data_IF_732211588433
#
_entry.id   IF_732211588433
#
_cell.length_a   1.000
_cell.length_b   1.000
_cell.length_c   1.000
_cell.angle_alpha   90.00
_cell.angle_beta   90.00
_cell.angle_gamma   90.00
#
_symmetry.space_group_name_H-M   'P 1'
#
loop_
_entity.id
_entity.type
_entity.pdbx_description
1 polymer ?
#
# COMPACT_ATOMS: atom_id res chain seq x y z
N UNK A 1 -19.95 77.56 8.07
CA UNK A 1 -19.71 76.86 9.44
C UNK A 1 -19.11 75.79 9.11
N UNK A 2 -17.52 75.82 9.17
CA UNK A 2 -16.93 75.72 10.60
C UNK A 2 -16.59 74.13 10.96
N UNK A 3 -16.22 72.99 11.24
CA UNK A 3 -14.58 73.13 11.33
C UNK A 3 -14.40 71.69 10.94
N UNK A 4 -13.41 71.10 10.64
CA UNK A 4 -11.40 70.90 10.75
C UNK A 4 -11.91 70.29 12.74
N UNK A 5 -11.70 68.89 12.97
CA UNK A 5 -10.05 68.51 12.35
C UNK A 5 -9.80 67.39 13.12
N UNK A 6 -8.96 66.26 12.33
CA UNK A 6 -7.43 66.72 11.79
C UNK A 6 -6.57 65.28 12.27
N UNK A 7 -5.83 65.24 11.59
CA UNK A 7 -4.50 63.91 12.00
C UNK A 7 -4.88 62.62 12.05
N UNK A 8 -4.03 62.18 10.57
CA UNK A 8 -2.64 62.16 9.94
C UNK A 8 -1.83 61.44 11.11
N UNK A 9 -1.49 60.44 10.70
CA UNK A 9 0.01 59.29 11.07
C UNK A 9 0.21 59.18 11.99
N UNK A 10 0.74 57.78 12.56
CA UNK A 10 2.07 57.18 12.33
C UNK A 10 2.50 56.02 12.22
N UNK A 11 3.02 55.31 12.07
CA UNK A 11 3.88 54.07 12.78
C UNK A 11 4.06 53.60 13.59
N UNK A 12 3.78 52.33 13.50
CA UNK A 12 4.94 51.03 14.59
C UNK A 12 4.68 49.78 13.69
N UNK A 13 5.42 49.20 12.91
CA UNK A 13 6.33 48.46 13.57
C UNK A 13 5.93 46.97 13.81
N UNK A 14 6.49 45.95 13.45
CA UNK A 14 7.22 44.61 13.98
C UNK A 14 6.30 43.95 14.87
N UNK A 15 5.46 42.77 14.77
CA UNK A 15 5.83 41.88 14.65
C UNK A 15 5.62 40.46 13.65
N UNK A 16 6.60 39.81 13.32
CA UNK A 16 6.82 38.71 13.03
C UNK A 16 6.05 37.53 13.87
N UNK A 17 4.58 37.30 13.28
CA UNK A 17 4.05 36.02 13.83
C UNK A 17 4.71 34.90 12.09
N UNK A 18 6.09 34.65 12.59
CA UNK A 18 6.41 33.53 12.52
C UNK A 18 5.78 32.07 12.68
N UNK A 19 4.48 31.94 12.05
CA UNK A 19 4.29 30.59 12.38
C UNK A 19 4.81 29.17 12.34
N UNK A 20 4.77 28.98 13.34
CA UNK A 20 5.81 27.31 14.00
C UNK A 20 5.61 26.41 12.51
N UNK A 21 6.50 26.86 11.61
CA UNK A 21 6.72 25.37 10.95
C UNK A 21 6.64 24.09 11.70
N UNK A 22 5.43 23.74 11.53
CA UNK A 22 5.77 21.80 11.81
C UNK A 22 6.78 21.46 11.41
N UNK A 23 7.60 20.69 12.43
CA UNK A 23 8.98 20.04 12.38
C UNK A 23 8.14 19.12 11.09
N UNK A 24 9.12 18.64 9.63
CA UNK A 24 8.91 18.27 8.99
C UNK A 24 9.26 16.94 9.33
N UNK A 25 8.29 16.00 9.32
CA UNK A 25 8.14 14.65 9.48
C UNK A 25 9.15 14.31 8.25
N UNK A 26 10.33 13.73 8.26
CA UNK A 26 10.89 13.20 7.44
C UNK A 26 10.12 11.87 6.56
N UNK A 27 8.96 11.90 6.16
CA UNK A 27 9.08 11.26 4.96
C UNK A 27 10.04 10.61 4.52
N UNK A 28 10.30 9.54 4.01
CA UNK A 28 11.01 8.26 2.99
C UNK A 28 11.00 9.18 1.38
N UNK A 29 12.04 10.42 1.64
CA UNK A 29 11.83 11.39 0.00
C UNK A 29 12.28 10.76 -1.37
N UNK A 30 10.76 9.76 -2.05
CA UNK A 30 11.03 8.87 -3.05
C UNK A 30 11.97 10.44 -4.41
N UNK A 31 12.14 9.52 -5.32
CA UNK A 31 13.24 10.02 -6.23
C UNK A 31 11.71 10.74 -7.14
N UNK A 32 12.37 11.88 -7.55
CA UNK A 32 11.63 12.95 -7.85
C UNK A 32 11.15 12.65 -9.32
N UNK A 33 10.08 13.10 -9.99
CA UNK A 33 9.54 13.07 -11.31
C UNK A 33 10.69 13.25 -11.88
N UNK A 34 11.23 14.49 -12.22
CA UNK A 34 12.48 14.87 -12.70
C UNK A 34 13.67 13.81 -12.87
N UNK A 35 14.02 13.18 -12.10
CA UNK A 35 14.95 12.03 -11.58
C UNK A 35 14.51 10.93 -12.28
N UNK A 36 13.16 10.26 -12.42
CA UNK A 36 12.53 9.25 -13.40
C UNK A 36 12.73 9.97 -14.51
N UNK A 37 12.01 10.54 -14.91
CA UNK A 37 12.04 10.96 -16.17
C UNK A 37 13.58 10.78 -16.83
N UNK A 38 14.65 11.46 -15.83
CA UNK A 38 15.88 11.41 -16.44
C UNK A 38 16.55 9.96 -16.85
N UNK A 39 16.09 9.49 -15.84
CA UNK A 39 16.32 7.43 -15.62
C UNK A 39 15.75 7.20 -17.15
N UNK A 40 14.19 7.75 -17.29
CA UNK A 40 13.67 6.78 -18.06
C UNK A 40 14.20 7.09 -19.84
N UNK A 41 14.83 8.19 -19.67
CA UNK A 41 15.42 9.23 -20.97
C UNK A 41 16.75 8.40 -20.70
N UNK A 42 17.45 8.09 -19.97
CA UNK A 42 19.05 7.74 -20.58
C UNK A 42 18.73 6.08 -20.44
N UNK A 43 17.53 5.48 -20.47
CA UNK A 43 17.87 3.51 -20.80
C UNK A 43 18.12 3.95 -22.39
N UNK A 44 19.12 2.74 -22.52
CA UNK A 44 19.11 1.92 -23.75
C UNK A 44 17.75 1.72 -24.72
N UNK A 45 16.90 1.89 -25.88
CA UNK A 45 15.76 1.58 -26.56
C UNK A 45 15.36 0.36 -25.99
N UNK A 46 16.28 -1.02 -26.34
CA UNK A 46 16.19 -2.42 -25.94
C UNK A 46 15.20 -2.13 -24.34
N UNK A 47 16.48 -1.32 -22.85
CA UNK A 47 15.21 -1.64 -21.98
C UNK A 47 13.87 -0.89 -22.01
N UNK A 48 13.80 0.25 -22.57
CA UNK A 48 12.74 0.97 -22.52
C UNK A 48 11.42 0.11 -23.25
N UNK A 49 11.89 -0.79 -24.01
CA UNK A 49 10.82 -1.60 -24.50
C UNK A 49 10.31 -2.91 -23.78
N UNK A 50 11.73 -3.29 -23.32
CA UNK A 50 11.25 -4.43 -21.82
C UNK A 50 10.27 -3.62 -20.72
N UNK A 51 10.82 -2.53 -20.56
CA UNK A 51 10.00 -1.92 -19.47
C UNK A 51 8.68 -1.78 -19.82
N UNK A 52 8.16 -1.55 -21.21
CA UNK A 52 6.97 -0.92 -21.95
C UNK A 52 6.18 -2.43 -21.65
N UNK A 53 7.06 -3.66 -21.98
CA UNK A 53 6.12 -5.22 -21.92
C UNK A 53 5.77 -5.37 -20.71
N UNK A 54 6.89 -5.18 -19.83
CA UNK A 54 6.75 -5.76 -18.03
C UNK A 54 6.07 -4.16 -17.82
N UNK A 55 5.47 -3.26 -18.34
CA UNK A 55 4.06 -2.33 -17.49
C UNK A 55 3.47 -2.25 -18.59
N UNK A 56 2.33 -3.44 -18.91
CA UNK A 56 1.26 -2.50 -20.21
C UNK A 56 0.58 -1.55 -20.10
N UNK A 57 0.20 -1.21 -19.20
CA UNK A 57 -0.55 -0.18 -18.03
C UNK A 57 -0.10 1.16 -18.93
N UNK A 58 1.46 1.37 -19.22
CA UNK A 58 2.16 2.34 -19.52
C UNK A 58 2.05 2.72 -21.25
N UNK A 59 1.26 1.49 -21.75
CA UNK A 59 0.86 1.95 -23.54
C UNK A 59 -0.29 2.21 -23.70
N UNK A 60 -1.13 2.29 -22.81
CA UNK A 60 -2.18 3.12 -23.11
C UNK A 60 -2.88 3.86 -22.04
N UNK A 61 -2.88 4.98 -22.53
CA UNK A 61 -2.60 5.63 -23.97
C UNK A 61 -1.02 5.86 -23.92
N UNK A 62 -0.85 5.91 -24.81
CA UNK A 62 0.85 6.17 -25.02
C UNK A 62 0.96 7.68 -25.11
N UNK A 63 2.77 7.72 -24.29
CA UNK A 63 2.76 9.10 -23.81
C UNK A 63 3.73 9.63 -25.06
N UNK A 64 3.36 10.95 -24.90
CA UNK A 64 4.40 11.33 -26.20
C UNK A 64 6.13 12.10 -25.51
N UNK A 65 6.24 12.01 -24.26
CA UNK A 65 7.48 12.40 -23.85
C UNK A 65 7.70 11.37 -22.39
N UNK A 66 9.09 11.62 -22.51
CA UNK A 66 9.90 10.51 -20.95
C UNK A 66 9.57 11.40 -19.87
N UNK A 67 8.78 12.66 -19.63
CA UNK A 67 8.51 13.24 -18.50
C UNK A 67 7.30 12.96 -18.46
N UNK A 68 6.14 12.65 -19.80
CA UNK A 68 4.86 12.07 -19.50
C UNK A 68 4.71 10.38 -19.39
N UNK A 69 5.45 9.66 -19.38
CA UNK A 69 5.97 8.24 -18.75
C UNK A 69 5.88 8.11 -17.82
N UNK A 70 7.12 8.74 -17.22
CA UNK A 70 7.78 9.09 -15.97
C UNK A 70 6.84 9.19 -14.99
N UNK A 71 5.65 10.38 -15.61
CA UNK A 71 4.43 10.71 -14.11
C UNK A 71 3.65 9.83 -14.56
N UNK A 72 3.40 9.09 -15.36
CA UNK A 72 2.69 8.11 -15.46
C UNK A 72 2.84 6.79 -14.43
N UNK A 73 4.27 6.00 -14.63
CA UNK A 73 5.13 5.69 -14.28
C UNK A 73 5.35 5.48 -12.73
N UNK A 74 5.43 6.49 -12.34
CA UNK A 74 5.75 6.56 -10.61
C UNK A 74 4.23 7.13 -10.39
N UNK A 75 3.04 7.52 -10.92
CA UNK A 75 1.69 7.60 -10.78
C UNK A 75 1.12 6.04 -9.62
N UNK A 76 0.76 6.47 -8.46
CA UNK A 76 -0.18 5.35 -7.63
C UNK A 76 -1.01 4.13 -8.50
N UNK A 77 -1.64 4.63 -9.13
CA UNK A 77 -2.44 3.73 -10.19
C UNK A 77 -1.66 2.59 -10.87
N UNK A 78 -0.42 3.25 -11.74
CA UNK A 78 0.46 2.59 -12.27
C UNK A 78 1.41 1.68 -11.06
N UNK A 79 2.12 2.03 -10.04
CA UNK A 79 2.65 1.59 -9.25
C UNK A 79 2.02 0.24 -8.65
N UNK A 80 0.64 0.48 -8.13
CA UNK A 80 -0.08 -0.61 -7.69
C UNK A 80 -0.60 -1.56 -8.74
N UNK A 81 -0.49 -1.42 -10.07
CA UNK A 81 -0.24 -2.06 -10.95
C UNK A 81 0.97 -3.46 -11.53
N UNK A 82 1.73 -2.84 -11.42
CA UNK A 82 2.95 -3.13 -11.04
C UNK A 82 3.76 -4.40 -9.90
N UNK A 83 3.26 -3.84 -9.44
CA UNK A 83 3.16 -4.00 -7.55
C UNK A 83 2.05 -6.08 -7.20
N UNK A 84 0.91 -5.69 -7.85
CA UNK A 84 -0.20 -7.01 -8.07
C UNK A 84 0.51 -8.19 -8.60
N UNK A 85 1.38 -8.04 -9.91
CA UNK A 85 2.25 -9.10 -10.34
C UNK A 85 3.25 -9.81 -9.78
N UNK A 86 4.06 -9.20 -8.30
CA UNK A 86 4.94 -9.32 -7.60
C UNK A 86 4.84 -10.53 -6.95
N UNK A 87 6.09 -11.05 -6.44
CA UNK A 87 5.99 -13.00 -5.14
C UNK A 87 6.25 -11.64 -4.13
N UNK A 88 5.99 -12.13 -2.75
CA UNK A 88 5.67 -11.79 -1.35
C UNK A 88 7.48 -11.35 -1.29
N UNK A 89 8.85 -11.74 -1.51
CA UNK A 89 9.87 -11.67 -1.49
C UNK A 89 10.47 -10.46 -2.30
N UNK A 90 9.82 -9.84 -3.37
CA UNK A 90 10.15 -8.93 -4.02
C UNK A 90 9.38 -7.30 -3.34
N UNK A 91 7.97 -7.95 -3.20
CA UNK A 91 6.98 -6.63 -2.62
C UNK A 91 7.81 -6.40 -1.25
N UNK A 92 8.46 -7.43 -0.27
CA UNK A 92 9.01 -7.34 1.28
C UNK A 92 10.59 -6.18 0.66
N UNK A 93 11.10 -7.01 -0.32
CA UNK A 93 12.52 -5.74 -1.03
C UNK A 93 12.07 -4.41 -1.29
N UNK A 94 10.66 -4.25 -1.94
CA UNK A 94 10.25 -3.25 -2.05
C UNK A 94 9.60 -2.09 -1.48
N UNK A 95 9.39 -2.45 0.11
CA UNK A 95 8.79 -1.82 1.06
C UNK A 95 10.11 -1.81 1.99
N UNK A 96 11.07 -2.40 2.02
CA UNK A 96 12.37 -2.03 2.58
C UNK A 96 13.08 -1.24 2.22
N UNK A 97 12.99 -0.97 0.64
CA UNK A 97 14.01 0.38 0.31
C UNK A 97 13.00 1.64 0.92
N UNK A 98 11.72 1.38 0.64
CA UNK A 98 10.92 2.46 1.17
C UNK A 98 11.16 2.83 2.67
N UNK A 99 11.43 1.74 3.59
CA UNK A 99 11.50 1.32 4.70
C UNK A 99 12.77 1.84 5.73
N UNK A 100 13.75 1.96 4.56
CA UNK A 100 15.39 2.02 5.42
C UNK A 100 15.58 3.51 4.66
N UNK A 101 15.19 3.83 3.55
CA UNK A 101 15.87 4.63 2.24
C UNK A 101 17.11 4.45 1.59
N UNK A 102 17.45 2.99 1.25
CA UNK A 102 18.81 2.89 1.22
C UNK A 102 18.42 1.45 -0.05
N UNK A 103 19.35 1.15 -0.77
CA UNK A 103 19.73 0.02 -1.80
C UNK A 103 21.09 -0.79 -1.54
N UNK A 104 21.55 -0.63 -0.54
CA UNK A 104 22.59 -2.21 -0.19
C UNK A 104 21.40 -3.07 -0.32
N UNK A 105 22.02 -3.78 -0.61
CA UNK A 105 21.73 -5.37 -1.12
C UNK A 105 21.85 -6.25 0.66
N UNK A 106 23.42 -6.33 0.81
CA UNK A 106 23.58 -6.99 1.91
C UNK A 106 23.02 -6.63 3.15
N UNK A 107 22.88 -5.24 3.24
CA UNK A 107 21.80 -4.39 4.77
C UNK A 107 20.31 -4.69 4.34
N UNK A 108 19.98 -4.46 3.33
CA UNK A 108 18.49 -5.36 3.21
C UNK A 108 18.55 -6.88 2.86
N UNK A 109 19.11 -7.68 2.46
CA UNK A 109 19.18 -8.79 2.96
C UNK A 109 18.88 -9.44 4.45
N UNK A 110 19.94 -8.93 5.17
CA UNK A 110 20.00 -9.02 6.55
C UNK A 110 18.86 -8.74 7.52
N UNK A 111 18.39 -7.24 6.82
CA UNK A 111 16.73 -6.75 7.84
C UNK A 111 15.74 -7.66 7.10
N UNK A 112 15.97 -8.43 6.07
CA UNK A 112 14.49 -9.56 5.52
C UNK A 112 14.88 -10.50 5.81
N UNK A 113 16.50 -11.11 6.19
CA UNK A 113 16.50 -12.86 6.09
C UNK A 113 16.25 -13.37 4.97
N UNK A 114 17.21 -12.73 3.98
CA UNK A 114 17.40 -13.33 2.61
C UNK A 114 18.77 -13.74 2.35
N UNK A 115 18.86 -13.99 0.94
CA UNK A 115 20.10 -14.16 0.32
C UNK A 115 20.59 -12.98 0.00
N UNK A 116 21.51 -12.70 -0.13
CA UNK A 116 22.12 -11.46 -0.74
C UNK A 116 21.84 -11.68 -2.24
N UNK A 117 22.62 -12.75 -2.78
CA UNK A 117 22.05 -12.48 -4.54
C UNK A 117 20.78 -12.71 -4.99
N UNK A 118 19.45 -13.20 -4.01
CA UNK A 118 18.56 -13.05 -4.16
C UNK A 118 17.88 -11.80 -3.70
N UNK A 119 18.40 -11.23 -2.86
CA UNK A 119 18.01 -9.96 -3.17
C UNK A 119 18.80 -8.94 -3.98
N UNK A 120 19.53 -8.99 -4.28
CA UNK A 120 20.14 -8.78 -5.54
C UNK A 120 19.25 -8.65 -6.58
N UNK A 121 18.47 -10.15 -7.22
CA UNK A 121 17.58 -10.41 -8.20
C UNK A 121 16.35 -9.50 -8.03
N UNK A 122 15.52 -9.55 -7.00
CA UNK A 122 14.44 -8.45 -6.58
C UNK A 122 14.81 -7.02 -7.02
N UNK A 123 15.56 -6.83 -6.38
CA UNK A 123 15.92 -5.41 -7.13
C UNK A 123 16.66 -4.92 -8.27
N UNK A 124 17.22 -5.75 -9.15
CA UNK A 124 17.30 -5.96 -10.85
C UNK A 124 15.64 -5.84 -10.94
N UNK A 125 14.59 -6.60 -10.67
CA UNK A 125 13.27 -6.85 -11.29
C UNK A 125 13.07 -5.36 -10.64
N UNK A 126 12.90 -4.81 -9.71
CA UNK A 126 11.93 -3.58 -9.61
C UNK A 126 12.51 -2.42 -9.95
N UNK A 127 14.02 -2.71 -10.51
CA UNK A 127 14.71 -1.91 -11.41
C UNK A 127 14.32 -1.56 -12.80
N UNK A 128 13.97 -2.77 -13.45
CA UNK A 128 13.83 -3.25 -14.64
C UNK A 128 11.88 -2.79 -14.72
N UNK A 129 11.24 -2.56 -13.27
CA UNK A 129 9.69 -2.19 -13.66
C UNK A 129 9.86 -0.66 -13.20
N UNK A 130 10.89 0.33 -12.78
CA UNK A 130 11.11 1.95 -12.85
C UNK A 130 10.51 2.29 -11.41
N UNK A 131 10.15 1.17 -10.66
CA UNK A 131 9.59 1.20 -9.05
C UNK A 131 10.77 1.94 -8.29
N UNK A 132 12.16 1.48 -8.18
CA UNK A 132 13.58 1.58 -7.15
C UNK A 132 14.54 2.35 -8.73
N UNK A 133 15.02 2.98 -8.69
CA UNK A 133 15.57 3.90 -9.46
C UNK A 133 17.23 4.25 -8.49
N UNK A 134 18.77 4.71 -9.64
CA UNK A 134 19.64 4.94 -8.66
C UNK A 134 19.63 6.19 -7.49
N UNK A 135 18.49 6.78 -7.40
CA UNK A 135 18.03 7.87 -6.51
C UNK A 135 16.92 7.41 -5.52
N UNK A 136 17.03 6.14 -5.51
CA UNK A 136 15.60 5.52 -5.05
C UNK A 136 14.26 4.94 -5.33
N UNK A 137 13.31 4.53 -4.17
CA UNK A 137 12.22 4.25 -4.57
C UNK A 137 11.57 5.28 -5.44
N UNK A 138 10.54 5.86 -6.39
CA UNK A 138 9.84 6.20 -6.73
C UNK A 138 9.12 6.72 -5.97
N UNK A 139 8.35 8.07 -6.01
CA UNK A 139 7.49 8.73 -5.07
C UNK A 139 5.53 7.71 -5.18
N UNK A 140 5.35 7.40 -5.83
CA UNK A 140 4.45 6.49 -6.36
C UNK A 140 4.49 4.95 -5.27
N UNK A 141 5.66 4.93 -4.96
CA UNK A 141 5.77 3.60 -4.48
C UNK A 141 6.13 3.79 -2.99
N UNK A 142 6.53 4.82 -2.61
CA UNK A 142 6.18 5.68 -0.90
C UNK A 142 4.69 5.59 -0.88
N UNK A 143 4.30 6.63 -1.54
CA UNK A 143 2.78 6.64 -1.07
C UNK A 143 1.90 5.39 -1.67
N UNK A 144 1.83 4.09 -1.85
CA UNK A 144 1.98 2.66 -1.99
C UNK A 144 2.13 1.90 -0.27
N UNK A 145 3.10 2.09 0.21
CA UNK A 145 3.14 1.56 1.27
C UNK A 145 2.93 2.58 2.37
N UNK A 146 2.85 3.81 2.35
CA UNK A 146 2.18 4.81 3.22
C UNK A 146 3.06 5.34 4.22
N UNK A 147 3.16 5.84 5.07
CA UNK A 147 3.88 6.06 6.46
C UNK A 147 4.53 5.35 7.43
N UNK A 148 4.05 4.41 7.07
CA UNK A 148 4.66 2.98 8.29
C UNK A 148 5.02 2.09 6.98
N UNK A 149 5.70 1.84 6.73
CA UNK A 149 6.23 0.21 6.28
C UNK A 149 6.88 -0.78 6.94
N UNK A 150 6.19 -1.84 6.89
CA UNK A 150 6.78 -2.71 8.11
C UNK A 150 5.89 -2.60 9.49
N UNK A 151 4.83 -1.72 9.39
CA UNK A 151 4.26 -0.69 10.72
C UNK A 151 5.30 0.05 11.13
N UNK A 152 6.52 0.11 10.57
CA UNK A 152 7.78 1.23 11.83
C UNK A 152 7.35 2.40 11.28
N UNK A 153 7.80 3.19 12.62
CA UNK A 153 7.49 4.98 12.41
C UNK A 153 8.18 5.19 11.41
N UNK A 154 8.31 6.88 12.21
CA UNK A 154 9.31 7.95 11.06
C UNK A 154 10.81 7.17 12.43
N UNK A 155 11.47 8.31 11.10
CA UNK A 155 12.71 8.73 11.42
C UNK A 155 12.84 9.47 12.44
N UNK A 156 13.43 9.29 13.55
CA UNK A 156 14.20 10.17 14.28
C UNK A 156 14.81 10.24 15.20
N UNK A 157 15.47 11.23 16.25
CA UNK A 157 16.92 11.30 16.96
C UNK A 157 16.99 9.60 17.62
N UNK A 158 18.03 9.20 17.86
CA UNK A 158 18.38 8.34 18.54
C UNK A 158 18.25 8.36 19.87
N UNK A 159 17.73 7.19 20.56
CA UNK A 159 17.71 7.57 22.21
C UNK A 159 19.36 7.68 22.32
N UNK A 160 19.35 7.52 23.81
CA UNK A 160 20.96 7.46 24.11
C UNK A 160 21.24 6.30 24.50
N UNK A 161 20.13 4.95 24.75
CA UNK A 161 20.43 3.39 24.51
C UNK A 161 19.38 2.88 23.43
N UNK A 162 19.49 2.39 22.59
CA UNK A 162 19.13 1.52 21.94
C UNK A 162 17.87 0.32 23.20
N UNK A 163 16.79 0.53 22.92
CA UNK A 163 16.45 -1.34 23.34
C UNK A 163 17.39 -2.46 23.25
N UNK A 164 17.23 -3.24 24.37
CA UNK A 164 17.52 -4.99 23.66
C UNK A 164 16.33 -5.32 22.51
N UNK A 165 16.75 -6.56 22.08
CA UNK A 165 15.80 -7.69 21.09
C UNK A 165 14.44 -7.75 22.91
N UNK A 166 13.09 -8.04 21.76
CA UNK A 166 12.17 -8.33 22.59
C UNK A 166 12.49 -9.72 23.18
N UNK A 167 13.14 -10.52 22.74
CA UNK A 167 13.14 -11.76 23.13
C UNK A 167 14.12 -11.76 24.70
N UNK A 168 15.13 -10.78 24.87
CA UNK A 168 15.81 -10.64 25.92
C UNK A 168 14.96 -9.68 26.76
N UNK A 169 14.23 -9.11 26.55
CA UNK A 169 13.39 -8.24 27.65
C UNK A 169 12.33 -8.94 28.11
N UNK A 170 11.90 -10.25 27.39
CA UNK A 170 10.97 -11.29 27.95
C UNK A 170 11.98 -11.99 28.90
N UNK A 171 12.91 -12.28 28.38
CA UNK A 171 13.60 -13.34 29.69
C UNK A 171 14.60 -12.90 30.88
N UNK A 172 14.12 -11.29 30.57
CA UNK A 172 14.77 -10.28 32.10
C UNK A 172 13.53 -10.04 32.83
N UNK A 173 12.84 -10.67 33.46
CA UNK A 173 11.89 -10.35 34.43
C UNK A 173 12.25 -9.09 35.58
N UNK A 174 11.37 -7.92 35.52
CA UNK A 174 11.97 -6.90 36.34
C UNK A 174 12.13 -5.75 36.09
N UNK A 175 13.26 -4.99 34.92
CA UNK A 175 13.64 -4.60 33.93
C UNK A 175 12.32 -3.63 33.50
N UNK A 176 11.67 -4.08 33.37
CA UNK A 176 10.31 -3.32 32.78
C UNK A 176 9.15 -3.68 33.57
N UNK A 177 8.36 -2.89 33.52
CA UNK A 177 6.48 -2.93 33.92
C UNK A 177 6.21 -4.04 33.20
N UNK A 178 5.21 -4.88 33.19
CA UNK A 178 4.23 -5.85 32.19
C UNK A 178 3.90 -4.99 31.55
N UNK A 179 3.35 -3.84 31.59
CA UNK A 179 2.63 -2.56 31.02
C UNK A 179 3.10 -2.33 29.98
N UNK A 180 4.38 -1.74 30.01
CA UNK A 180 6.12 -1.28 29.33
C UNK A 180 5.85 -2.62 28.42
N UNK A 181 6.48 -3.34 28.98
CA UNK A 181 6.90 -4.95 27.70
C UNK A 181 5.66 -4.82 26.78
N UNK A 182 4.39 -4.97 27.32
CA UNK A 182 2.97 -5.53 26.48
C UNK A 182 2.97 -4.53 25.43
N UNK A 183 3.04 -2.99 25.84
CA UNK A 183 3.06 -1.94 25.17
C UNK A 183 3.95 -1.81 23.44
N UNK A 184 5.76 -1.91 24.15
CA UNK A 184 6.70 -2.13 23.47
C UNK A 184 6.32 -3.38 22.58
N UNK A 185 5.62 -4.39 22.54
CA UNK A 185 5.58 -5.35 21.79
C UNK A 185 4.54 -5.62 20.39
N UNK A 186 3.28 -4.71 21.07
CA UNK A 186 2.42 -4.19 20.48
C UNK A 186 2.74 -3.42 19.50
N UNK A 187 3.58 -2.06 19.50
CA UNK A 187 4.10 -1.22 19.14
C UNK A 187 5.13 -1.82 18.00
N UNK A 188 6.03 -2.50 18.54
CA UNK A 188 6.82 -3.18 17.79
C UNK A 188 6.61 -3.83 16.15
N UNK A 189 5.31 -4.71 16.21
CA UNK A 189 5.05 -5.38 15.13
C UNK A 189 3.72 -4.86 14.80
N UNK A 190 2.74 -3.97 15.28
CA UNK A 190 1.69 -3.10 14.83
C UNK A 190 1.85 -1.69 14.94
N UNK A 191 0.64 -1.23 14.43
CA UNK A 191 0.88 0.31 13.95
C UNK A 191 1.81 0.51 15.29
N UNK A 192 2.58 1.61 14.43
CA UNK A 192 3.61 2.05 15.57
C UNK A 192 3.35 3.46 16.08
N UNK A 193 2.55 3.29 16.27
CA UNK A 193 1.49 4.66 16.93
C UNK A 193 0.67 3.58 17.95
N UNK A 194 -0.10 4.46 19.66
CA UNK A 194 -0.55 4.60 20.71
C UNK A 194 -1.30 5.72 20.59
N UNK A 195 -2.62 5.97 20.73
CA UNK A 195 -3.10 7.07 21.00
C UNK A 195 -4.03 6.59 22.38
N UNK A 196 -3.93 8.34 23.47
CA UNK A 196 -4.70 8.04 24.79
C UNK A 196 -5.50 8.48 24.49
N UNK A 197 -6.80 8.90 25.25
CA UNK A 197 -8.01 9.33 25.48
C UNK A 197 -8.08 10.98 26.02
N UNK A 198 -7.97 12.12 25.80
CA UNK A 198 -7.93 13.20 26.28
C UNK A 198 -8.12 13.27 28.08
N UNK A 199 -6.83 13.87 28.44
CA UNK A 199 -6.88 13.57 29.96
C UNK A 199 -6.36 12.21 30.56
N UNK A 200 -5.98 11.66 29.96
CA UNK A 200 -5.69 10.43 30.44
C UNK A 200 -3.83 9.95 31.06
N UNK A 201 -3.40 9.55 32.37
CA UNK A 201 -2.07 9.29 32.06
C UNK A 201 -1.93 7.96 31.87
N UNK A 202 -1.02 7.86 31.02
CA UNK A 202 -0.28 6.55 30.80
C UNK A 202 0.96 6.56 31.30
N UNK A 203 1.36 5.83 32.57
CA UNK A 203 2.26 6.12 33.26
C UNK A 203 3.55 5.07 32.40
N UNK A 204 2.72 4.06 31.76
CA UNK A 204 3.33 2.78 31.29
C UNK A 204 4.38 4.10 29.88
N UNK A 205 3.81 4.91 29.16
CA UNK A 205 4.56 5.62 28.00
C UNK A 205 5.42 6.48 28.59
N UNK A 206 4.84 6.81 29.73
CA UNK A 206 6.09 8.01 30.40
C UNK A 206 7.24 7.54 30.25
N UNK A 207 7.37 6.29 31.00
CA UNK A 207 8.33 5.48 31.40
C UNK A 207 9.47 5.11 30.04
N UNK A 208 8.52 4.64 28.85
CA UNK A 208 8.99 4.60 27.65
C UNK A 208 9.66 5.64 26.89
N UNK A 209 8.83 7.03 27.36
CA UNK A 209 9.17 8.07 26.84
C UNK A 209 10.63 8.75 27.39
N UNK A 210 10.52 8.77 28.94
CA UNK A 210 11.74 8.94 29.52
C UNK A 210 13.31 8.00 29.38
N UNK A 211 13.07 6.76 28.74
CA UNK A 211 14.11 6.02 28.09
C UNK A 211 14.30 6.78 26.69
N UNK A 212 13.87 7.24 25.65
CA UNK A 212 13.51 7.97 24.10
C UNK A 212 13.13 6.48 23.43
N UNK A 213 12.32 5.78 23.97
CA UNK A 213 12.03 4.34 23.38
C UNK A 213 10.50 4.79 22.99
N UNK A 214 9.67 5.61 23.00
CA UNK A 214 8.73 6.46 22.63
C UNK A 214 8.86 7.90 22.54
N UNK A 215 8.35 8.80 21.55
CA UNK A 215 8.23 9.94 21.09
C UNK A 215 6.65 10.20 21.78
N UNK A 216 6.11 11.67 22.53
CA UNK A 216 5.17 12.19 22.80
C UNK A 216 4.98 13.10 21.08
N UNK A 217 3.59 12.94 20.55
CA UNK A 217 3.56 13.29 19.52
C UNK A 217 2.03 14.16 20.02
N UNK A 218 1.42 14.70 19.27
CA UNK A 218 -0.46 15.37 19.24
C UNK A 218 -0.57 15.19 17.52
N UNK A 219 -2.24 14.19 17.63
CA UNK A 219 -3.21 14.52 16.21
C UNK A 219 -3.23 16.23 15.89
N UNK A 220 -3.73 16.11 15.21
CA UNK A 220 -4.53 17.11 14.39
C UNK A 220 -5.21 17.47 15.56
N UNK A 221 -6.24 16.91 16.27
CA UNK A 221 -7.28 17.06 17.29
C UNK A 221 -7.08 17.22 18.63
N UNK A 222 -5.45 17.37 18.81
CA UNK A 222 -5.01 18.23 19.86
C UNK A 222 -4.65 16.20 20.82
N UNK A 223 -5.11 15.28 20.54
CA UNK A 223 -5.02 14.24 21.52
C UNK A 223 -3.74 13.85 21.70
N UNK A 224 -3.14 13.31 22.52
CA UNK A 224 -1.94 12.95 22.95
C UNK A 224 -1.76 11.31 22.42
N UNK A 225 -0.78 11.22 21.70
CA UNK A 225 -0.36 10.25 20.31
C UNK A 225 1.38 9.65 21.16
N UNK A 226 1.60 8.40 21.04
CA UNK A 226 2.91 7.99 21.37
C UNK A 226 3.50 7.43 20.12
N UNK A 227 4.85 7.56 19.45
CA UNK A 227 5.09 7.17 18.54
C UNK A 227 6.56 6.23 18.62
N UNK A 228 6.64 5.37 18.44
CA UNK A 228 7.61 4.77 18.57
C UNK A 228 8.83 4.65 17.21
N UNK A 229 9.97 5.33 17.16
CA UNK A 229 10.71 5.59 16.13
C UNK A 229 10.84 4.47 15.43
N UNK A 230 11.50 4.60 14.11
CA UNK A 230 12.38 3.20 13.60
C UNK A 230 13.01 2.84 14.21
N UNK A 231 14.29 3.09 14.50
CA UNK A 231 15.09 2.21 14.87
C UNK A 231 15.44 2.03 16.56
N UNK A 232 14.09 2.14 17.05
CA UNK A 232 13.58 1.84 18.50
C UNK A 232 12.88 0.39 17.93
N UNK A 233 12.36 0.39 16.69
CA UNK A 233 11.39 -0.57 16.59
C UNK A 233 12.26 -1.69 16.14
N UNK A 234 12.65 -1.05 15.59
CA UNK A 234 14.01 -2.64 14.59
C UNK A 234 15.31 -3.23 15.12
N UNK A 235 15.38 -2.25 16.78
CA UNK A 235 16.70 -2.82 18.04
C UNK A 235 15.39 -3.57 18.42
N UNK A 236 13.93 -3.31 19.04
CA UNK A 236 13.45 -4.26 19.44
C UNK A 236 12.55 -5.35 18.79
N UNK A 237 13.22 -5.96 16.96
CA UNK A 237 12.64 -6.74 16.19
C UNK A 237 13.85 -7.54 16.45
N UNK A 238 15.36 -7.04 17.21
CA UNK A 238 16.47 -7.73 16.41
C UNK A 238 16.99 -7.46 15.35
N UNK A 239 16.61 -6.27 14.50
CA UNK A 239 17.45 -5.82 12.87
C UNK A 239 16.04 -6.67 11.95
N UNK A 240 15.32 -7.43 12.04
CA UNK A 240 14.40 -7.71 11.33
C UNK A 240 13.31 -6.77 11.11
N UNK A 241 12.85 -6.81 9.57
CA UNK A 241 12.05 -6.19 8.96
C UNK A 241 10.34 -6.88 9.32
N UNK A 242 10.19 -8.13 8.79
CA UNK A 242 9.29 -9.29 8.58
C UNK A 242 9.58 -9.83 9.62
N UNK A 243 8.20 -9.88 10.50
CA UNK A 243 7.73 -10.89 11.63
C UNK A 243 7.87 -12.10 11.42
N UNK A 244 7.85 -12.84 10.39
CA UNK A 244 7.67 -14.16 9.75
C UNK A 244 8.96 -13.92 8.77
N UNK A 245 9.61 -15.31 8.33
CA UNK A 245 10.12 -15.77 7.55
C UNK A 245 9.58 -15.66 6.20
N UNK A 246 10.43 -15.04 4.48
CA UNK A 246 9.85 -14.62 3.79
C UNK A 246 9.74 -16.32 2.80
N UNK A 247 9.40 -17.31 3.72
CA UNK A 247 9.97 -18.46 2.72
C UNK A 247 8.93 -18.84 2.45
N UNK A 248 8.81 -19.28 1.56
CA UNK A 248 7.46 -20.16 -0.06
C UNK A 248 7.22 -21.21 0.74
N UNK A 249 5.70 -21.43 0.76
CA UNK A 249 5.18 -22.34 1.79
C UNK A 249 5.91 -24.05 1.17
N UNK A 250 5.96 -24.59 2.25
CA UNK A 250 6.31 -26.01 2.20
C UNK A 250 5.00 -26.90 1.04
N UNK A 251 5.67 -27.41 -0.04
CA UNK A 251 4.68 -28.22 -1.03
C UNK A 251 4.86 -29.88 -1.45
N UNK A 252 6.04 -30.08 -0.30
CA UNK A 252 6.73 -31.31 -0.63
C UNK A 252 5.70 -32.67 -0.37
N UNK A 253 4.70 -32.18 0.37
CA UNK A 253 3.95 -33.65 0.77
C UNK A 253 2.01 -33.44 -0.04
N UNK A 254 2.03 -32.43 -1.03
CA UNK A 254 1.11 -32.31 -1.92
C UNK A 254 1.18 -32.93 -2.99
N UNK A 255 -0.22 -33.07 -3.58
CA UNK A 255 0.20 -34.14 -4.89
C UNK A 255 0.49 -33.13 -5.97
N UNK A 256 1.00 -33.87 -7.07
CA UNK A 256 1.86 -32.78 -8.03
C UNK A 256 0.29 -33.20 -9.42
N UNK A 257 -0.17 -32.84 -9.58
CA UNK A 257 -1.07 -33.01 -11.24
C UNK A 257 -0.29 -32.60 -12.54
N UNK A 258 -0.32 -33.03 -13.27
CA UNK A 258 0.10 -32.77 -14.41
C UNK A 258 -0.12 -31.31 -15.06
N UNK A 259 0.61 -30.84 -15.63
CA UNK A 259 0.76 -29.46 -16.20
C UNK A 259 -0.71 -29.62 -17.51
N UNK A 260 -0.36 -30.53 -18.10
CA UNK A 260 -1.82 -30.82 -18.81
C UNK A 260 -3.43 -31.34 -18.57
N UNK A 261 -2.98 -31.73 -17.00
CA UNK A 261 -4.96 -31.97 -16.29
C UNK A 261 -4.96 -30.67 -16.29
N UNK A 262 -4.00 -29.57 -15.37
CA UNK A 262 -4.44 -28.61 -14.66
C UNK A 262 -5.37 -27.40 -15.93
N UNK A 263 -4.28 -27.58 -17.23
CA UNK A 263 -4.82 -26.51 -18.54
C UNK A 263 -6.01 -27.20 -18.74
N UNK A 264 -6.13 -28.81 -19.05
CA UNK A 264 -7.44 -28.95 -19.43
C UNK A 264 -8.82 -28.32 -18.65
N UNK A 265 -8.26 -28.47 -17.47
CA UNK A 265 -9.74 -28.21 -16.43
C UNK A 265 -9.68 -26.68 -16.17
N UNK A 266 -8.94 -25.84 -16.11
CA UNK A 266 -8.65 -24.37 -16.22
C UNK A 266 -9.55 -24.16 -17.64
N UNK A 267 -9.15 -24.87 -18.37
CA UNK A 267 -9.94 -24.05 -19.47
C UNK A 267 -11.06 -24.66 -19.86
N UNK A 268 -11.32 -25.92 -19.41
CA UNK A 268 -13.24 -25.86 -19.36
C UNK A 268 -13.80 -25.23 -18.39
N UNK A 269 -12.81 -25.05 -17.11
CA UNK A 269 -13.38 -23.87 -16.22
C UNK A 269 -13.97 -22.51 -16.82
N UNK A 270 -12.55 -21.97 -17.41
CA UNK A 270 -12.48 -20.66 -18.15
C UNK A 270 -13.99 -20.99 -19.35
N UNK A 271 -14.08 -21.32 -19.88
CA UNK A 271 -14.89 -21.51 -21.01
C UNK A 271 -16.74 -21.54 -20.09
N UNK A 272 -16.68 -22.12 -19.41
CA UNK A 272 -17.99 -22.47 -18.69
C UNK A 272 -18.09 -20.54 -17.76
N UNK A 273 -17.25 -20.22 -17.04
CA UNK A 273 -17.58 -19.21 -16.63
C UNK A 273 -17.93 -18.11 -17.47
N UNK A 274 -16.99 -17.81 -18.76
CA UNK A 274 -17.55 -16.87 -19.79
C UNK A 274 -18.69 -17.45 -20.55
N UNK A 275 -19.26 -18.39 -20.49
CA UNK A 275 -20.95 -18.83 -20.99
C UNK A 275 -21.90 -18.31 -19.79
N UNK A 276 -21.80 -18.53 -18.41
CA UNK A 276 -22.31 -17.87 -17.37
C UNK A 276 -22.38 -16.64 -17.43
N UNK A 277 -21.29 -15.53 -17.70
CA UNK A 277 -21.47 -14.15 -17.34
C UNK A 277 -21.95 -14.31 -19.06
N UNK A 278 -22.02 -14.18 -20.22
CA UNK A 278 -22.57 -14.12 -21.13
C UNK A 278 -24.30 -14.10 -20.84
N UNK A 279 -24.47 -15.45 -20.23
CA UNK A 279 -25.72 -15.64 -20.09
C UNK A 279 -26.53 -14.82 -18.97
N UNK A 280 -25.22 -14.25 -17.72
CA UNK A 280 -25.97 -13.32 -16.64
C UNK A 280 -26.00 -12.11 -17.25
N UNK A 281 -25.39 -11.66 -18.45
CA UNK A 281 -25.44 -9.97 -19.04
C UNK A 281 -26.84 -10.19 -19.99
N UNK A 282 -27.40 -11.48 -20.58
CA UNK A 282 -28.26 -11.37 -20.94
C UNK A 282 -29.63 -11.52 -20.43
N UNK A 283 -29.32 -11.68 -19.00
CA UNK A 283 -30.78 -12.15 -17.64
C UNK A 283 -30.32 -10.93 -17.35
N UNK A 284 -29.39 -9.78 -16.70
CA UNK A 284 -29.78 -8.62 -16.50
C UNK A 284 -30.06 -7.25 -17.76
N UNK A 285 -29.75 -8.01 -18.99
CA UNK A 285 -30.22 -6.91 -19.68
C UNK A 285 -31.58 -6.62 -19.92
N UNK A 286 -32.45 -7.77 -19.64
CA UNK A 286 -33.74 -7.93 -19.59
C UNK A 286 -34.48 -7.07 -18.45
N UNK A 287 -33.73 -7.89 -17.10
CA UNK A 287 -34.55 -7.55 -15.87
C UNK A 287 -34.33 -6.99 -14.95
N UNK A 288 -32.70 -6.54 -14.89
CA UNK A 288 -31.68 -6.35 -14.24
C UNK A 288 -31.51 -6.67 -13.04
N UNK A 289 -30.13 -6.64 -12.43
CA UNK A 289 -30.16 -7.06 -11.10
C UNK A 289 -30.05 -5.89 -9.78
N UNK A 290 -31.36 -5.62 -9.08
CA UNK A 290 -31.92 -5.01 -7.83
C UNK A 290 -30.89 -4.12 -6.83
N UNK A 291 -30.57 -3.10 -7.08
CA UNK A 291 -29.63 -2.89 -5.82
C UNK A 291 -29.77 -2.80 -4.38
N UNK A 292 -29.16 -2.61 -3.24
CA UNK A 292 -29.80 -3.04 -2.16
C UNK A 292 -29.00 -1.02 -1.81
N UNK A 293 -29.57 -0.54 -0.82
CA UNK A 293 -29.10 0.82 -0.60
C UNK A 293 -27.82 0.63 0.10
N UNK A 294 -27.15 -0.21 0.30
CA UNK A 294 -25.69 -0.52 0.28
C UNK A 294 -24.59 -0.67 -0.63
N UNK A 295 -25.21 -0.64 -1.83
CA UNK A 295 -25.08 -1.12 -3.35
C UNK A 295 -24.62 -2.61 -3.79
N UNK A 296 -25.09 -3.38 -2.88
CA UNK A 296 -24.86 -4.69 -3.11
C UNK A 296 -26.34 -5.27 -3.67
N UNK A 297 -26.33 -6.68 -4.25
CA UNK A 297 -27.83 -7.43 -5.02
C UNK A 297 -28.29 -7.53 -3.92
N UNK A 298 -29.93 -7.65 -4.16
CA UNK A 298 -30.97 -8.07 -3.48
C UNK A 298 -30.69 -9.71 -3.40
N UNK A 299 -31.08 -10.09 -2.47
CA UNK A 299 -31.38 -11.88 -2.46
C UNK A 299 -32.41 -12.29 -3.48
N UNK A 300 -33.28 -11.50 -3.92
CA UNK A 300 -34.65 -12.57 -4.98
C UNK A 300 -33.89 -11.99 -6.32
N UNK A 301 -32.86 -10.79 -6.50
CA UNK A 301 -32.18 -10.71 -7.80
C UNK A 301 -31.26 -12.01 -8.08
N UNK A 302 -30.45 -12.38 -6.73
CA UNK A 302 -29.67 -13.60 -6.69
C UNK A 302 -30.00 -14.62 -6.84
N UNK A 303 -31.78 -14.87 -6.41
CA UNK A 303 -31.67 -16.52 -6.43
C UNK A 303 -32.61 -16.52 -8.01
N UNK A 304 -33.12 -15.66 -8.49
CA UNK A 304 -33.58 -15.50 -9.54
C UNK A 304 -32.59 -15.72 -10.55
N UNK A 305 -31.61 -14.83 -10.38
CA UNK A 305 -29.97 -14.90 -11.22
C UNK A 305 -29.78 -16.37 -10.77
N UNK A 306 -29.24 -17.35 -9.94
CA UNK A 306 -29.08 -18.42 -9.76
C UNK A 306 -29.98 -19.65 -10.54
N UNK A 307 -31.14 -19.52 -10.44
CA UNK A 307 -32.45 -19.98 -11.16
C UNK A 307 -32.03 -19.61 -13.24
N UNK A 308 -31.72 -18.74 -13.23
CA UNK A 308 -31.47 -18.29 -14.30
C UNK A 308 -30.54 -18.79 -15.39
N UNK A 309 -29.32 -18.97 -14.52
CA UNK A 309 -28.06 -19.50 -14.63
C UNK A 309 -27.87 -21.10 -14.58
N UNK A 310 -29.25 -21.72 -14.14
CA UNK A 310 -28.59 -23.04 -13.58
C UNK A 310 -27.76 -23.72 -12.68
N UNK A 311 -27.53 -22.83 -11.89
CA UNK A 311 -26.33 -22.60 -10.95
C UNK A 311 -27.05 -22.82 -9.34
N UNK A 312 -25.77 -23.04 -8.37
CA UNK A 312 -25.93 -22.48 -6.80
C UNK A 312 -26.06 -21.07 -6.64
N UNK A 313 -26.79 -20.65 -5.24
CA UNK A 313 -26.59 -18.85 -5.47
C UNK A 313 -25.11 -18.45 -5.40
N UNK A 314 -24.07 -19.48 -4.38
CA UNK A 314 -22.66 -19.10 -4.07
C UNK A 314 -22.12 -18.91 -5.57
N UNK A 315 -22.32 -19.75 -7.02
CA UNK A 315 -21.43 -19.76 -7.87
C UNK A 315 -22.20 -18.44 -8.88
N UNK A 316 -23.06 -18.31 -8.76
CA UNK A 316 -23.68 -16.96 -8.99
C UNK A 316 -23.85 -15.67 -8.25
N UNK A 317 -23.43 -15.90 -7.23
CA UNK A 317 -22.75 -14.61 -7.04
C UNK A 317 -21.17 -14.45 -7.35
N UNK A 318 -20.42 -15.28 -7.49
CA UNK A 318 -19.36 -15.69 -7.35
C UNK A 318 -19.20 -14.85 -9.07
N UNK A 319 -19.53 -15.36 -9.91
CA UNK A 319 -19.90 -14.58 -11.17
C UNK A 319 -20.31 -13.08 -11.64
N UNK A 320 -21.38 -12.95 -10.69
CA UNK A 320 -21.76 -11.39 -10.32
C UNK A 320 -20.68 -10.18 -10.00
N UNK A 321 -19.94 -10.70 -9.21
CA UNK A 321 -18.57 -10.21 -8.69
C UNK A 321 -17.74 -10.39 -9.25
N UNK A 322 -17.34 -11.28 -10.56
CA UNK A 322 -16.63 -11.41 -11.16
C UNK A 322 -16.82 -10.13 -12.30
N UNK A 323 -17.71 -10.39 -13.16
CA UNK A 323 -18.12 -9.26 -13.97
C UNK A 323 -18.31 -7.88 -13.48
N UNK A 324 -18.73 -7.77 -12.44
CA UNK A 324 -18.86 -6.69 -11.49
C UNK A 324 -17.31 -5.87 -11.94
N UNK A 325 -16.24 -6.85 -11.10
CA UNK A 325 -15.03 -6.64 -11.03
C UNK A 325 -14.09 -6.46 -12.56
N UNK A 326 -14.31 -7.04 -13.48
CA UNK A 326 -14.61 -6.81 -15.02
C UNK A 326 -14.57 -5.69 -15.26
N UNK A 327 -15.68 -4.84 -14.92
CA UNK A 327 -16.31 -3.69 -15.29
C UNK A 327 -17.32 -4.47 -16.40
N UNK A 328 -17.82 -5.32 -16.40
CA UNK A 328 -19.05 -6.03 -17.52
C UNK A 328 -20.44 -5.48 -17.20
N UNK A 329 -20.72 -4.84 -15.69
CA UNK A 329 -21.82 -4.60 -15.10
C UNK A 329 -21.67 -3.12 -14.84
N UNK A 330 -22.77 -2.53 -14.95
CA UNK A 330 -22.57 -0.74 -14.72
C UNK A 330 -24.20 -1.06 -14.02
N UNK A 331 -24.45 0.75 -13.57
CA UNK A 331 -25.70 0.91 -12.62
C UNK A 331 -26.20 1.79 -14.00
N UNK A 332 -27.49 1.56 -14.28
CA UNK A 332 -28.72 1.88 -15.10
C UNK A 332 -28.69 3.80 -14.50
N UNK A 333 -29.41 4.51 -15.46
CA UNK A 333 -29.86 5.94 -15.63
C UNK A 333 -30.16 6.08 -13.89
N UNK A 334 -31.24 5.87 -13.71
CA UNK A 334 -32.15 5.58 -12.31
C UNK A 334 -31.20 5.16 -11.05
N UNK A 335 -29.59 4.55 -11.35
CA UNK A 335 -29.17 4.00 -10.58
C UNK A 335 -29.63 3.11 -9.41
N UNK A 336 -30.78 2.08 -9.59
CA UNK A 336 -31.99 1.55 -9.45
C UNK A 336 -31.16 0.00 -9.28
N UNK A 337 -30.98 -0.49 -10.37
CA UNK A 337 -30.71 -1.25 -11.09
C UNK A 337 -28.98 -1.73 -11.42
N UNK A 338 -27.77 -2.96 -11.38
CA UNK A 338 -27.14 -3.31 -11.98
C UNK A 338 -27.49 -4.30 -13.43
N UNK A 339 -26.88 -3.02 -14.47
CA UNK A 339 -27.31 -3.63 -15.93
C UNK A 339 -25.80 -4.20 -17.14
N UNK A 340 -26.01 -4.24 -17.87
CA UNK A 340 -24.61 -4.68 -18.79
C UNK A 340 -24.00 -2.91 -19.24
N UNK A 341 -22.45 -2.94 -18.81
CA UNK A 341 -22.07 -1.71 -19.01
C UNK A 341 -21.34 -2.23 -20.62
N UNK A 342 -21.05 -0.72 -21.08
CA UNK A 342 -20.89 -0.43 -22.52
C UNK A 342 -19.68 -1.34 -22.72
N UNK A 343 -18.71 -2.00 -21.98
CA UNK A 343 -17.76 -2.57 -22.42
C UNK A 343 -18.42 -4.01 -22.59
N UNK A 344 -19.26 -4.02 -22.10
CA UNK A 344 -19.94 -5.62 -22.19
C UNK A 344 -20.70 -6.13 -23.66
N UNK A 345 -20.62 -5.06 -24.50
CA UNK A 345 -21.15 -4.58 -25.51
C UNK A 345 -20.63 -6.28 -26.91
N UNK A 346 -19.41 -6.62 -26.79
CA UNK A 346 -18.40 -7.42 -27.17
C UNK A 346 -19.15 -9.04 -26.92
N UNK A 347 -19.56 -9.47 -25.28
CA UNK A 347 -20.19 -10.32 -25.02
C UNK A 347 -21.32 -10.98 -25.54
N UNK A 348 -22.17 -9.73 -26.19
CA UNK A 348 -23.59 -10.51 -26.36
C UNK A 348 -23.72 -10.30 -27.97
N UNK A 349 -22.90 -9.84 -28.49
CA UNK A 349 -22.52 -10.69 -29.88
C UNK A 349 -21.87 -11.74 -30.55
#
# INVERSE_FOLDING_TARGET
>A
MRMSTGAQWDSSEQRTERSPRAPASGSASGASLEELAAHLAALPDADVVELLVARPDLTTPPSASFTALAARAGARPSVEAALAHLDTPTLAVAEAVVALGMQDTDALAEALGLDSQETAAHLEELGRLALVIDTGAVVGLVDVFGPHPFGLGPEAADPPVLPPPLSELRAAPGELSDGALGMLQALAWGPPVGTLRSGGRAPVAAELVQRGWLIRDHDTAGRTRFVMPRRVALALRGGLLPREPLEAPDYADLESLSVDAVAAEATRHAEEAVRLVAALLAEWGRDGGGILRTGGVGVRALSRTAEALDVEPGTAATIIEAAAAAGLLGLDDAGAAWVPARTAAAWLT
#
